data_IF_304724997664
#
_entry.id   IF_304724997664
#
_cell.length_a   1.000
_cell.length_b   1.000
_cell.length_c   1.000
_cell.angle_alpha   90.00
_cell.angle_beta   90.00
_cell.angle_gamma   90.00
#
_symmetry.space_group_name_H-M   'P 1'
#
loop_
_entity.id
_entity.type
_entity.pdbx_description
1 polymer ?
#
# COMPACT_ATOMS: atom_id res chain seq x y z
N UNK A 1 18.75 -4.78 -9.37
CA UNK A 1 18.46 -4.82 -8.02
C UNK A 1 17.42 -3.69 -7.83
N UNK A 2 16.01 -4.68 -7.07
CA UNK A 2 14.97 -3.39 -6.94
C UNK A 2 15.13 -3.21 -5.80
N UNK A 3 14.54 -1.77 -5.65
CA UNK A 3 14.31 -1.34 -4.11
C UNK A 3 12.51 -0.79 -4.30
N UNK A 4 12.06 -0.62 -2.97
CA UNK A 4 11.16 0.33 -3.21
C UNK A 4 10.83 1.30 -2.25
N UNK A 5 10.84 2.61 -2.64
CA UNK A 5 10.95 3.68 -1.77
C UNK A 5 9.36 4.68 -1.29
N UNK A 6 9.16 4.79 -0.41
CA UNK A 6 7.81 5.62 0.00
C UNK A 6 8.25 6.69 0.61
N UNK A 7 7.45 7.55 0.04
CA UNK A 7 6.94 8.86 0.89
C UNK A 7 5.35 9.52 0.68
N UNK A 8 5.44 10.39 1.59
CA UNK A 8 3.97 11.05 2.08
C UNK A 8 3.64 11.37 3.25
N UNK A 9 3.06 12.44 3.37
CA UNK A 9 2.91 13.06 4.81
C UNK A 9 2.31 12.08 5.64
N UNK A 10 2.80 12.19 6.74
CA UNK A 10 2.42 10.84 7.76
C UNK A 10 1.94 11.55 8.75
N UNK A 11 1.46 12.76 9.29
CA UNK A 11 1.26 13.68 10.20
C UNK A 11 -0.41 14.17 9.62
N UNK A 12 -1.18 13.79 9.89
CA UNK A 12 -3.09 13.93 9.61
C UNK A 12 -3.93 14.13 10.58
N UNK A 13 -4.82 15.00 10.13
CA UNK A 13 -5.86 15.05 11.39
C UNK A 13 -6.76 14.20 11.01
N UNK A 14 -7.90 14.04 11.14
CA UNK A 14 -9.44 13.20 11.30
C UNK A 14 -9.82 14.20 10.12
N UNK A 15 -10.94 13.27 9.53
CA UNK A 15 -11.23 13.52 8.06
C UNK A 15 -10.65 13.83 6.64
N UNK A 16 -9.11 14.00 6.71
CA UNK A 16 -8.18 14.34 5.82
C UNK A 16 -7.88 13.27 5.08
N UNK A 17 -7.09 13.10 3.76
CA UNK A 17 -6.87 12.42 2.82
C UNK A 17 -5.64 11.77 3.15
N UNK A 18 -5.08 10.67 3.33
CA UNK A 18 -3.67 10.03 3.75
C UNK A 18 -3.40 9.99 1.93
N UNK A 19 -2.45 10.11 1.58
CA UNK A 19 -1.65 10.27 0.40
C UNK A 19 0.15 9.66 0.44
N UNK A 20 0.47 8.61 0.04
CA UNK A 20 1.31 7.58 -0.06
C UNK A 20 1.72 7.59 -1.43
N UNK A 21 2.69 7.40 -2.02
CA UNK A 21 4.00 7.40 -2.95
C UNK A 21 4.62 6.21 -2.97
N UNK A 22 4.92 5.00 -3.77
CA UNK A 22 5.94 4.24 -3.81
C UNK A 22 6.14 4.13 -5.27
N UNK A 23 7.66 4.52 -5.41
CA UNK A 23 8.55 4.05 -6.29
C UNK A 23 9.13 2.48 -6.90
N UNK A 24 9.30 2.00 -7.45
CA UNK A 24 10.17 1.21 -7.75
C UNK A 24 11.02 1.28 -8.27
N UNK A 25 12.57 0.75 -8.35
CA UNK A 25 13.62 1.35 -8.78
C UNK A 25 13.95 -0.18 -9.35
N UNK A 26 15.01 -0.33 -10.22
CA UNK A 26 15.52 -1.63 -10.84
C UNK A 26 14.60 -2.38 -12.02
N UNK A 27 14.91 -3.49 -12.02
CA UNK A 27 13.99 -4.51 -12.63
C UNK A 27 12.84 -4.37 -12.36
N UNK A 28 11.94 -5.16 -13.71
CA UNK A 28 10.68 -5.38 -13.75
C UNK A 28 9.76 -4.92 -12.31
N UNK A 29 9.09 -3.98 -13.25
CA UNK A 29 8.03 -3.44 -12.66
C UNK A 29 6.68 -3.87 -13.04
N UNK A 30 6.28 -4.41 -14.61
CA UNK A 30 5.35 -4.58 -15.13
C UNK A 30 5.09 -5.93 -14.65
N UNK A 31 5.97 -7.32 -14.09
CA UNK A 31 5.62 -8.38 -14.27
C UNK A 31 4.91 -8.67 -12.57
N UNK A 32 4.87 -8.23 -11.53
CA UNK A 32 4.49 -8.10 -10.15
C UNK A 32 2.91 -7.26 -9.97
N UNK A 33 2.33 -7.84 -8.59
CA UNK A 33 1.39 -7.16 -8.19
C UNK A 33 1.97 -6.48 -7.37
N UNK A 34 1.21 -5.19 -7.08
CA UNK A 34 2.28 -4.12 -6.07
C UNK A 34 0.87 -4.15 -4.97
N UNK A 35 1.03 -4.20 -3.86
CA UNK A 35 0.40 -4.27 -2.68
C UNK A 35 0.89 -2.93 -1.51
N UNK A 36 -0.26 -2.87 -0.93
CA UNK A 36 -0.18 -1.73 0.13
C UNK A 36 -0.74 -2.54 1.19
N UNK A 37 -0.26 -2.53 2.56
CA UNK A 37 -0.25 -3.00 3.91
C UNK A 37 0.07 -2.06 4.87
N UNK A 38 -0.82 -2.72 6.20
CA UNK A 38 -0.27 -1.20 7.03
C UNK A 38 -0.66 -1.99 8.51
N UNK A 39 0.14 -1.50 9.77
CA UNK A 39 0.36 -2.12 10.58
C UNK A 39 -0.03 -1.43 12.06
N UNK A 40 -0.99 -1.50 12.47
CA UNK A 40 -1.58 -0.70 13.82
C UNK A 40 -0.61 -0.93 14.90
N UNK A 41 -0.50 0.04 15.76
CA UNK A 41 0.25 -0.16 16.67
C UNK A 41 -0.42 -1.23 17.60
N UNK A 42 0.66 -2.34 17.79
CA UNK A 42 0.15 -3.88 18.41
C UNK A 42 -0.70 -4.91 18.32
N UNK A 43 -1.01 -4.46 16.75
CA UNK A 43 -1.76 -5.49 15.78
C UNK A 43 -1.04 -6.05 14.91
N UNK A 44 -1.57 -6.88 14.24
CA UNK A 44 -0.84 -7.67 12.64
C UNK A 44 -1.12 -6.65 11.82
N UNK A 45 -0.72 -7.40 10.81
CA UNK A 45 -0.76 -6.66 9.46
C UNK A 45 -1.82 -6.80 8.68
N UNK A 46 -2.64 -5.85 8.37
CA UNK A 46 -3.47 -5.38 7.67
C UNK A 46 -3.83 -5.19 5.98
N UNK A 47 -3.63 -6.25 5.47
CA UNK A 47 -4.00 -5.79 3.42
C UNK A 47 -4.99 -4.86 3.38
N UNK A 48 -4.87 -4.03 2.74
CA UNK A 48 -5.26 -2.63 2.40
C UNK A 48 -5.77 -2.87 0.79
N UNK A 49 -4.64 -3.54 0.13
CA UNK A 49 -5.68 -3.15 -1.56
C UNK A 49 -4.60 -3.87 -2.35
N UNK A 50 -4.16 -4.27 -3.59
CA UNK A 50 -3.41 -4.54 -4.50
C UNK A 50 -3.78 -3.93 -5.81
N UNK A 51 -2.26 -4.00 -6.81
CA UNK A 51 -2.74 -3.15 -8.28
C UNK A 51 -1.79 -4.13 -9.32
N UNK A 52 -2.30 -4.45 -10.18
CA UNK A 52 -1.19 -4.83 -11.05
C UNK A 52 -0.75 -3.67 -12.55
N UNK A 53 0.28 -3.59 -13.26
CA UNK A 53 0.27 -2.68 -13.65
C UNK A 53 -0.32 -2.23 -14.88
N UNK A 54 -1.54 -2.77 -15.26
CA UNK A 54 -2.62 -2.72 -15.91
C UNK A 54 -3.74 -1.71 -15.25
N UNK A 55 -3.50 -1.78 -14.18
CA UNK A 55 -4.58 -0.97 -13.19
C UNK A 55 -5.90 -1.63 -12.85
N UNK A 56 -5.49 -2.66 -13.06
CA UNK A 56 -6.54 -3.60 -11.93
C UNK A 56 -6.50 -3.13 -10.42
N UNK A 57 -7.67 -3.31 -9.48
CA UNK A 57 -7.30 -3.04 -7.90
C UNK A 57 -8.23 -4.54 -8.01
N UNK A 58 -7.73 -4.72 -6.11
CA UNK A 58 -8.76 -4.91 -5.61
C UNK A 58 -8.15 -4.46 -4.03
N UNK A 59 -9.38 -4.70 -3.54
CA UNK A 59 -9.24 -3.80 -2.10
C UNK A 59 -9.87 -4.60 -1.09
N UNK A 60 -9.66 -4.04 0.25
CA UNK A 60 -9.96 -5.10 1.53
C UNK A 60 -11.07 -4.29 1.29
N UNK A 61 -12.49 -5.24 1.64
CA UNK A 61 -13.99 -5.33 1.74
C UNK A 61 -14.47 -3.90 2.69
N UNK A 62 -13.70 -4.07 4.25
CA UNK A 62 -13.99 -3.15 5.07
C UNK A 62 -13.17 -1.67 4.37
N UNK A 63 -12.10 -1.36 3.51
CA UNK A 63 -11.61 -0.54 3.54
C UNK A 63 -12.03 0.14 1.64
N UNK A 64 -12.60 -0.81 1.49
CA UNK A 64 -13.30 -0.09 -0.07
C UNK A 64 -13.72 0.82 -0.22
N UNK A 65 -14.63 1.68 0.40
CA UNK A 65 -15.21 2.74 -0.09
C UNK A 65 -15.01 4.19 0.12
N UNK A 66 -13.28 3.65 0.92
CA UNK A 66 -12.58 4.60 1.08
C UNK A 66 -11.10 4.79 0.56
N UNK A 67 -10.89 3.65 0.18
CA UNK A 67 -9.27 3.49 -0.51
C UNK A 67 -9.14 3.90 -2.22
N UNK A 68 -8.45 4.11 -2.48
CA UNK A 68 -7.82 4.42 -4.34
C UNK A 68 -6.75 3.67 -4.47
N UNK A 69 -6.38 2.93 -4.97
CA UNK A 69 -4.80 2.70 -5.38
C UNK A 69 -4.63 2.57 -7.11
N UNK A 70 -3.42 3.60 -7.35
CA UNK A 70 -3.46 4.10 -8.89
C UNK A 70 -1.77 3.31 -9.37
N UNK A 71 -1.58 3.74 -10.38
CA UNK A 71 -0.37 2.99 -10.97
C UNK A 71 0.00 4.01 -11.94
N UNK A 72 1.40 4.63 -12.06
CA UNK A 72 2.05 5.52 -12.99
C UNK A 72 3.28 4.35 -13.85
N UNK A 73 2.90 3.89 -14.93
CA UNK A 73 3.97 3.05 -15.41
C UNK A 73 5.30 3.65 -15.63
N UNK A 74 4.76 5.05 -16.05
CA UNK A 74 5.95 5.41 -16.92
C UNK A 74 6.80 6.03 -15.76
N UNK A 75 6.41 6.54 -14.66
CA UNK A 75 7.36 6.96 -13.34
C UNK A 75 7.38 5.79 -12.46
N UNK A 76 7.05 4.10 -13.12
CA UNK A 76 7.22 3.71 -12.11
C UNK A 76 6.79 3.64 -10.43
N UNK A 77 5.68 4.18 -10.27
CA UNK A 77 4.60 4.61 -9.06
C UNK A 77 3.91 4.15 -8.74
N UNK A 78 3.20 3.39 -7.08
CA UNK A 78 2.37 3.01 -7.21
C UNK A 78 1.60 3.67 -5.99
N UNK A 79 0.14 4.51 -5.68
CA UNK A 79 -0.27 5.43 -4.99
C UNK A 79 -1.18 4.76 -4.24
N UNK A 80 -1.26 5.80 -3.16
CA UNK A 80 -2.33 4.94 -2.07
C UNK A 80 -3.35 6.14 -1.30
N UNK A 81 -4.39 5.63 -1.71
CA UNK A 81 -4.90 7.26 -0.75
C UNK A 81 -6.10 6.49 -0.08
N UNK A 82 -6.39 7.16 1.18
CA UNK A 82 -7.20 6.29 1.94
C UNK A 82 -8.21 7.65 2.47
N UNK A 83 -9.58 8.21 2.10
CA UNK A 83 -9.98 9.44 2.75
C UNK A 83 -10.50 9.01 3.68
N UNK A 84 -10.88 10.37 4.71
CA UNK A 84 -11.83 10.36 6.11
C UNK A 84 -10.78 9.78 7.04
N UNK A 85 -9.87 9.54 7.15
CA UNK A 85 -9.36 9.29 8.04
C UNK A 85 -9.28 9.22 9.35
N UNK A 86 -9.20 8.21 10.55
CA UNK A 86 -9.90 8.74 11.97
C UNK A 86 -8.76 7.94 12.50
N UNK A 87 -8.59 8.14 14.13
CA UNK A 87 -7.29 7.98 14.52
C UNK A 87 -7.29 6.25 14.44
N UNK A 88 -8.09 5.67 13.69
CA UNK A 88 -8.04 3.97 13.78
C UNK A 88 -7.32 3.47 12.56
N UNK A 89 -6.90 4.65 11.69
CA UNK A 89 -5.85 4.55 10.55
C UNK A 89 -4.35 4.59 11.00
N UNK A 90 -4.07 4.93 12.45
CA UNK A 90 -2.78 5.36 12.70
C UNK A 90 -2.17 3.48 12.34
N UNK A 91 -1.39 3.97 11.72
CA UNK A 91 -0.34 2.57 11.66
C UNK A 91 0.57 2.90 10.40
N UNK A 92 1.62 2.14 11.03
CA UNK A 92 3.18 1.88 9.54
C UNK A 92 2.22 0.94 8.26
N UNK A 93 2.32 1.95 7.09
CA UNK A 93 2.16 1.65 6.08
C UNK A 93 3.23 1.61 4.87
N UNK A 94 2.83 0.28 4.24
CA UNK A 94 4.02 -0.08 3.56
C UNK A 94 3.31 -0.90 2.30
N UNK A 95 4.44 -0.43 1.33
CA UNK A 95 4.42 -0.91 -0.40
C UNK A 95 5.25 -2.14 -0.12
N UNK A 96 4.30 -3.10 -1.05
CA UNK A 96 5.00 -4.49 -0.84
C UNK A 96 4.93 -5.34 -2.07
N UNK A 97 6.17 -5.29 -2.98
CA UNK A 97 5.86 -6.60 -3.82
C UNK A 97 5.18 -8.09 -3.79
N UNK A 98 4.46 -8.99 -4.84
CA UNK A 98 3.95 -9.70 -4.28
C UNK A 98 4.48 -10.44 -5.53
N UNK A 99 4.89 -11.86 -4.70
CA UNK A 99 5.77 -13.21 -5.81
C UNK A 99 4.38 -13.61 -6.43
N UNK A 100 4.55 -13.38 -7.68
CA UNK A 100 3.40 -13.91 -8.78
C UNK A 100 3.27 -15.22 -8.75
N UNK A 101 2.35 -16.01 -7.81
CA UNK A 101 1.50 -17.49 -7.64
C UNK A 101 0.09 -17.37 -8.26
N UNK A 102 -0.07 -18.62 -8.75
CA UNK A 102 -1.64 -18.41 -9.18
C UNK A 102 -1.99 -18.90 -7.70
N UNK A 103 -3.40 -17.86 -8.00
CA UNK A 103 -4.47 -18.12 -6.78
C UNK A 103 -3.65 -17.64 -5.68
N UNK A 104 -3.08 -16.83 -5.19
CA UNK A 104 -3.10 -16.47 -3.91
C UNK A 104 -4.02 -16.29 -3.06
N UNK A 105 -4.63 -16.23 -2.31
CA UNK A 105 -5.88 -16.09 -1.30
C UNK A 105 -5.63 -14.74 -0.82
N UNK A 106 -6.24 -13.70 -0.07
CA UNK A 106 -5.41 -12.31 0.76
C UNK A 106 -5.13 -12.40 2.07
N UNK A 107 -5.30 -13.52 2.55
CA UNK A 107 -4.75 -14.02 3.38
C UNK A 107 -2.82 -14.55 3.50
N UNK A 108 -2.97 -14.49 2.23
CA UNK A 108 -1.00 -14.92 2.02
C UNK A 108 0.15 -13.97 2.12
N UNK A 109 -0.30 -13.00 3.06
CA UNK A 109 0.69 -11.78 3.10
C UNK A 109 1.67 -11.68 2.67
N UNK A 110 2.26 -12.93 3.85
CA UNK A 110 3.91 -13.08 3.71
C UNK A 110 4.21 -13.78 2.59
N UNK A 111 3.63 -14.09 1.59
CA UNK A 111 4.24 -14.28 0.29
C UNK A 111 4.95 -12.86 -0.62
N UNK A 112 4.91 -12.32 0.06
CA UNK A 112 5.94 -11.06 -0.29
C UNK A 112 7.10 -10.98 -0.14
N UNK A 113 7.51 -10.47 -1.55
CA UNK A 113 9.26 -10.91 -1.40
C UNK A 113 10.25 -9.67 -1.19
N UNK A 114 9.78 -8.26 -1.36
CA UNK A 114 10.35 -7.04 -1.65
C UNK A 114 9.12 -6.16 -0.87
N UNK A 115 9.83 -5.77 0.43
CA UNK A 115 8.95 -4.55 0.90
C UNK A 115 9.30 -2.78 1.04
N UNK A 116 8.97 -2.24 1.17
CA UNK A 116 9.22 -0.53 1.47
C UNK A 116 9.64 -0.65 3.14
N UNK A 117 10.09 0.57 3.27
CA UNK A 117 10.44 0.63 4.71
C UNK A 117 9.52 0.82 5.53
N UNK A 118 8.69 1.35 5.19
CA UNK A 118 7.11 1.42 5.74
C UNK A 118 7.43 3.17 6.09
N UNK A 119 6.09 3.81 5.84
CA UNK A 119 5.78 5.16 6.31
C UNK A 119 5.39 5.30 7.47
N UNK A 120 5.01 5.60 8.86
CA UNK A 120 4.35 5.45 10.22
C UNK A 120 3.27 7.01 9.86
N UNK A 121 2.14 6.61 10.01
CA UNK A 121 1.18 7.38 9.83
C UNK A 121 0.25 7.58 11.19
N UNK A 122 0.44 8.88 11.10
CA UNK A 122 -0.14 9.57 13.20
C UNK A 122 -1.78 10.18 12.45
N UNK A 123 -3.12 9.87 13.34
CA UNK A 123 -3.78 10.55 13.01
C UNK A 123 -4.53 11.21 14.45
N UNK A 124 -4.28 11.98 14.59
CA UNK A 124 -4.61 13.21 15.81
C UNK A 124 -5.21 14.34 15.70
N UNK A 125 -6.16 14.55 16.45
CA UNK A 125 -7.41 16.00 16.37
C UNK A 125 -6.21 17.01 16.82
#
# INVERSE_FOLDING_TARGET
QVQLQQWGAGLLKPSETLSLTCAVYGESFTDYLWTWIRQPPGKGLEWIGEINPSGSTNYNPTLKSRVAISVDTSKRQISLKLNSVTAADTAVYYCARQIRRLQLRPQDYYYFDLWGRGTLVTVSS
#
